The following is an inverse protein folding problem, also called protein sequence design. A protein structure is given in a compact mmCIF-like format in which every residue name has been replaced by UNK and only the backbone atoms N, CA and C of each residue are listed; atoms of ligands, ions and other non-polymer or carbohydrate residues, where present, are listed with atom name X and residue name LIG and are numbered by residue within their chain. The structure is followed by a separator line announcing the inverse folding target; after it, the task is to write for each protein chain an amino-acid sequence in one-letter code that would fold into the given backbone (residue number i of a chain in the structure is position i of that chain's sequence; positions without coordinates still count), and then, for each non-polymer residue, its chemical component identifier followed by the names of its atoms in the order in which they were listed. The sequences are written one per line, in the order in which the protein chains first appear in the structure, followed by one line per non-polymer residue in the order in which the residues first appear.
data_IF_095805317352
#
_entry.id   IF_095805317352
#
_cell.length_a   1.000
_cell.length_b   1.000
_cell.length_c   1.000
_cell.angle_alpha   90.00
_cell.angle_beta   90.00
_cell.angle_gamma   90.00
#
_symmetry.space_group_name_H-M   'P 1'
#
loop_
_entity.id
_entity.type
_entity.pdbx_description
1 polymer ?
#
# COMPACT_ATOMS: atom_id res chain seq x y z
N UNK A 1 -14.41 8.31 -29.11
CA UNK A 1 -13.70 7.75 -28.50
C UNK A 1 -14.29 8.15 -27.37
N UNK A 2 -14.63 7.11 -25.94
CA UNK A 2 -14.82 6.92 -24.55
C UNK A 2 -13.30 7.39 -24.05
N UNK A 3 -13.10 8.87 -23.67
CA UNK A 3 -11.72 8.27 -22.74
C UNK A 3 -11.31 7.63 -21.59
N UNK A 4 -10.34 6.47 -21.88
CA UNK A 4 -10.17 5.24 -20.94
C UNK A 4 -10.13 6.11 -19.60
N UNK A 5 -10.73 6.31 -18.42
CA UNK A 5 -10.62 6.87 -17.40
C UNK A 5 -9.35 5.89 -16.53
N UNK A 6 -8.44 6.52 -16.17
CA UNK A 6 -7.14 5.83 -15.39
C UNK A 6 -7.41 5.02 -14.10
N UNK A 7 -7.31 3.77 -13.83
CA UNK A 7 -7.12 3.42 -12.85
C UNK A 7 -5.57 3.03 -12.08
N UNK A 8 -5.73 3.33 -10.81
CA UNK A 8 -4.80 3.24 -10.00
C UNK A 8 -4.99 1.66 -9.00
N UNK A 9 -4.36 0.60 -9.56
CA UNK A 9 -4.03 -0.88 -8.77
C UNK A 9 -3.31 -0.89 -7.63
N UNK A 10 -3.96 -0.62 -6.36
CA UNK A 10 -2.79 -1.08 -5.45
C UNK A 10 -2.84 -2.67 -4.46
N UNK A 11 -1.44 -2.92 -4.54
CA UNK A 11 -1.75 -4.21 -3.91
C UNK A 11 -0.79 -4.44 -3.10
N UNK A 12 -1.29 -4.64 -1.75
CA UNK A 12 -0.96 -5.08 -0.06
C UNK A 12 0.07 -5.97 -0.55
N UNK A 13 1.34 -5.79 0.12
CA UNK A 13 2.16 -7.43 0.15
C UNK A 13 1.85 -8.32 0.85
N UNK A 14 1.71 -9.55 0.56
CA UNK A 14 1.18 -11.10 1.12
C UNK A 14 1.84 -10.67 2.91
N UNK A 15 0.74 -11.90 3.33
CA UNK A 15 1.26 -11.92 4.91
C UNK A 15 2.67 -12.73 4.83
N UNK A 16 3.29 -12.01 6.03
CA UNK A 16 4.79 -11.86 6.65
C UNK A 16 4.13 -12.27 8.69
N UNK A 17 5.39 -13.22 9.11
CA UNK A 17 5.43 -13.23 10.61
C UNK A 17 4.64 -11.78 11.65
N UNK A 18 5.27 -10.46 11.10
CA UNK A 18 5.11 -9.85 11.68
C UNK A 18 3.63 -9.48 11.41
N UNK A 19 3.19 -9.28 10.06
CA UNK A 19 1.50 -9.07 10.17
C UNK A 19 0.35 -10.12 10.42
N UNK A 20 1.17 -11.07 10.89
CA UNK A 20 0.21 -12.40 12.00
C UNK A 20 0.41 -11.96 12.91
N UNK A 21 1.31 -11.52 13.62
CA UNK A 21 1.74 -11.12 15.10
C UNK A 21 0.89 -9.48 15.61
N UNK A 22 0.85 -8.73 14.30
CA UNK A 22 0.10 -7.52 14.47
C UNK A 22 1.37 -6.55 15.06
N UNK A 23 2.60 -6.80 14.63
CA UNK A 23 3.55 -6.21 14.78
C UNK A 23 3.78 -5.08 13.85
N UNK A 24 3.91 -3.57 14.33
CA UNK A 24 4.53 -2.55 13.35
C UNK A 24 5.75 -3.32 12.44
N UNK A 25 5.69 -3.24 10.86
CA UNK A 25 6.55 -3.41 10.12
C UNK A 25 6.75 -2.51 9.20
N UNK A 26 8.05 -1.46 9.69
CA UNK A 26 7.81 -0.52 8.79
C UNK A 26 9.24 -0.58 7.86
N UNK A 27 10.33 -0.52 8.17
CA UNK A 27 11.81 -0.35 7.51
C UNK A 27 12.69 -1.77 7.45
N UNK A 28 12.13 -2.34 8.59
CA UNK A 28 12.70 -4.13 8.76
C UNK A 28 12.39 -4.59 7.84
N UNK A 29 12.92 -5.31 6.96
CA UNK A 29 12.89 -6.07 5.50
C UNK A 29 12.98 -7.36 5.75
N UNK A 30 11.43 -8.15 6.33
CA UNK A 30 11.27 -8.97 6.96
C UNK A 30 10.47 -9.83 5.32
N UNK A 31 10.50 -11.61 4.90
CA UNK A 31 10.36 -11.81 3.48
C UNK A 31 8.48 -12.20 4.20
N UNK A 32 7.92 -12.79 2.76
CA UNK A 32 6.70 -13.38 3.13
C UNK A 32 6.67 -14.40 3.78
N UNK A 33 5.59 -14.71 4.36
CA UNK A 33 5.04 -16.41 4.67
C UNK A 33 4.70 -17.31 3.49
N UNK A 34 4.78 -18.74 3.64
CA UNK A 34 4.04 -19.39 2.65
C UNK A 34 2.76 -19.22 2.08
N UNK A 35 1.84 -18.69 3.07
CA UNK A 35 0.49 -18.14 3.03
C UNK A 35 0.46 -16.96 2.37
N UNK A 36 1.84 -16.10 2.89
CA UNK A 36 1.39 -14.63 1.60
C UNK A 36 2.00 -15.05 0.23
N UNK A 37 2.94 -16.05 -0.32
CA UNK A 37 3.34 -16.27 -1.13
C UNK A 37 1.78 -16.94 -2.11
N UNK A 38 1.22 -17.94 -1.19
CA UNK A 38 0.41 -18.90 -2.60
C UNK A 38 -1.25 -17.46 -2.14
N UNK A 39 -1.36 -16.40 -1.38
CA UNK A 39 -1.76 -15.49 -1.68
C UNK A 39 -1.68 -14.22 -2.74
N UNK A 40 -0.55 -13.92 -2.71
CA UNK A 40 0.49 -13.23 -3.74
C UNK A 40 0.19 -14.03 -5.48
N UNK A 41 0.20 -15.09 -5.27
CA UNK A 41 -0.03 -15.97 -6.29
C UNK A 41 -1.67 -15.85 -7.52
N UNK A 42 -2.41 -16.00 -6.43
CA UNK A 42 -3.77 -15.46 -7.00
C UNK A 42 -3.90 -14.20 -7.28
N UNK A 43 -3.21 -13.26 -7.51
CA UNK A 43 -3.00 -11.91 -7.99
C UNK A 43 -3.29 -12.08 -9.57
N UNK A 44 -1.90 -13.27 -9.88
CA UNK A 44 -1.27 -12.94 -11.25
C UNK A 44 -2.35 -13.27 -12.11
N UNK A 45 -3.53 -14.65 -12.32
CA UNK A 45 -4.78 -14.42 -13.00
C UNK A 45 -5.52 -13.18 -13.45
N UNK A 46 -5.69 -12.44 -12.63
CA UNK A 46 -6.27 -11.17 -12.06
C UNK A 46 -5.90 -9.82 -12.89
N UNK A 47 -4.35 -9.74 -12.47
CA UNK A 47 -3.45 -8.68 -12.93
C UNK A 47 -3.38 -9.20 -14.50
N UNK A 48 -3.09 -10.54 -14.84
CA UNK A 48 -2.74 -11.16 -16.16
C UNK A 48 -3.90 -10.41 -17.56
N UNK A 49 -5.00 -9.77 -16.65
CA UNK A 49 -5.96 -9.46 -18.12
C UNK A 49 -5.95 -7.84 -17.63
N UNK A 50 -5.08 -7.19 -17.03
CA UNK A 50 -5.09 -5.61 -17.07
C UNK A 50 -3.43 -5.74 -17.98
N UNK A 51 -3.97 -3.97 -18.95
CA UNK A 51 -2.57 -3.59 -19.66
C UNK A 51 -1.84 -2.35 -18.62
N UNK A 52 -0.96 -2.40 -18.02
CA UNK A 52 -0.43 -1.19 -17.24
C UNK A 52 0.63 -0.57 -18.00
N UNK A 53 0.78 0.90 -18.15
CA UNK A 53 1.59 1.60 -18.35
C UNK A 53 2.99 1.82 -17.81
N UNK A 54 2.55 1.39 -16.03
CA UNK A 54 3.76 1.46 -15.14
C UNK A 54 3.27 0.49 -14.57
N UNK A 55 4.48 0.18 -13.76
CA UNK A 55 4.44 -1.01 -12.17
C UNK A 55 5.25 -0.63 -11.60
N UNK A 56 4.68 -0.37 -10.30
CA UNK A 56 5.75 0.36 -9.19
C UNK A 56 5.94 -0.32 -8.43
N UNK A 57 7.13 -0.70 -7.50
CA UNK A 57 6.87 -1.18 -6.00
C UNK A 57 7.79 -1.03 -5.12
N UNK A 58 7.68 -0.70 -4.01
CA UNK A 58 8.54 -0.56 -2.94
C UNK A 58 9.99 -1.35 -2.67
N UNK A 59 10.72 -0.84 -2.46
CA UNK A 59 11.91 -1.34 -2.52
C UNK A 59 12.24 -3.05 -1.22
N UNK A 60 11.23 -2.72 -0.40
CA UNK A 60 11.34 -3.72 0.79
C UNK A 60 10.70 -5.49 -0.05
N UNK A 61 11.34 -6.36 0.22
CA UNK A 61 11.63 -7.56 -0.21
C UNK A 61 10.02 -8.50 -0.62
N UNK A 62 9.16 -8.14 0.37
CA UNK A 62 7.86 -8.41 0.82
C UNK A 62 7.06 -7.93 -0.52
N UNK A 63 7.55 -6.78 -0.45
CA UNK A 63 6.95 -5.91 -2.28
C UNK A 63 6.78 -6.64 -3.05
N UNK A 64 8.39 -6.21 -3.56
CA UNK A 64 8.45 -7.09 -4.81
C UNK A 64 8.52 -8.28 -4.58
N UNK A 65 8.29 -9.29 -3.62
CA UNK A 65 8.34 -10.85 -4.17
C UNK A 65 6.70 -11.11 -4.67
N UNK A 66 5.73 -10.13 -3.96
CA UNK A 66 4.96 -10.14 -4.22
C UNK A 66 4.02 -9.92 -5.65
N UNK A 67 4.85 -8.99 -6.04
CA UNK A 67 5.06 -8.30 -7.25
C UNK A 67 5.43 -9.57 -8.13
N UNK A 68 6.41 -10.09 -8.00
CA UNK A 68 7.00 -10.94 -9.06
C UNK A 68 5.95 -11.80 -9.15
N UNK A 69 5.52 -12.82 -7.90
CA UNK A 69 4.86 -14.23 -7.53
C UNK A 69 2.94 -13.42 -8.24
N UNK A 70 3.22 -12.15 -8.72
CA UNK A 70 1.88 -11.28 -9.31
C UNK A 70 1.64 -11.39 -10.73
N UNK A 71 3.13 -11.76 -11.42
CA UNK A 71 3.60 -11.66 -12.67
C UNK A 71 3.83 -10.40 -12.99
N UNK A 72 4.31 -9.54 -12.20
CA UNK A 72 4.72 -8.42 -13.05
C UNK A 72 6.07 -8.08 -12.44
N UNK A 73 6.94 -8.54 -12.09
CA UNK A 73 8.19 -8.51 -11.03
C UNK A 73 9.16 -7.85 -12.10
N UNK A 74 9.22 -8.52 -13.62
CA UNK A 74 10.43 -7.88 -14.65
C UNK A 74 10.11 -6.47 -14.90
N UNK A 75 8.96 -6.06 -15.04
CA UNK A 75 8.32 -4.43 -15.28
C UNK A 75 8.26 -3.61 -14.16
N UNK A 76 8.95 -3.98 -12.77
CA UNK A 76 8.58 -3.31 -12.05
C UNK A 76 9.61 -2.08 -11.80
N UNK A 77 9.28 -1.39 -11.62
CA UNK A 77 10.66 0.15 -10.85
C UNK A 77 10.41 0.61 -9.80
N UNK A 78 11.33 0.14 -9.11
CA UNK A 78 11.53 0.68 -7.50
C UNK A 78 10.92 2.08 -7.39
N UNK A 79 10.10 2.03 -6.13
CA UNK A 79 9.79 3.17 -5.85
C UNK A 79 9.81 3.80 -4.53
N UNK A 80 10.97 4.43 -3.77
CA UNK A 80 11.03 4.63 -2.59
C UNK A 80 10.32 5.03 -1.58
N UNK A 81 9.15 6.25 -2.16
CA UNK A 81 8.47 6.81 -1.54
C UNK A 81 6.43 5.94 -1.50
N UNK A 82 7.09 4.51 -1.99
CA UNK A 82 5.75 3.70 -1.37
C UNK A 82 6.72 2.90 -0.37
N UNK A 83 7.81 2.74 0.20
CA UNK A 83 7.76 2.06 1.19
C UNK A 83 6.98 2.53 2.53
N UNK A 84 7.10 1.89 3.67
CA UNK A 84 5.93 1.97 4.43
C UNK A 84 6.24 2.68 5.74
N UNK A 85 5.26 3.12 6.12
CA UNK A 85 5.68 3.77 7.44
C UNK A 85 6.87 3.67 8.35
N UNK A 86 7.53 4.33 8.43
CA UNK A 86 9.12 4.12 9.81
C UNK A 86 8.61 4.82 10.68
N UNK A 87 8.39 3.50 11.10
CA UNK A 87 7.69 3.55 13.04
C UNK A 87 8.38 3.36 13.66
N UNK A 88 9.68 4.17 13.65
CA UNK A 88 11.29 4.63 14.43
C UNK A 88 11.12 3.55 15.79
N UNK A 89 11.09 4.31 17.08
CA UNK A 89 11.10 3.50 18.07
C UNK A 89 9.47 2.61 18.53
N UNK A 90 8.43 2.80 17.72
CA UNK A 90 7.72 1.46 17.57
C UNK A 90 7.86 0.30 16.40
N UNK A 91 8.85 0.14 15.59
CA UNK A 91 9.04 -0.17 15.26
C UNK A 91 9.28 -1.99 15.93
N UNK A 92 8.53 -3.04 15.89
CA UNK A 92 8.32 -4.13 15.97
C UNK A 92 7.63 -4.50 16.98
N UNK A 93 7.53 -3.34 17.78
CA UNK A 93 5.92 -3.15 18.42
C UNK A 93 4.47 -3.86 17.84
N UNK A 94 3.36 -4.04 19.08
CA UNK A 94 2.46 -4.30 18.99
C UNK A 94 1.51 -3.23 19.36
N UNK A 95 0.21 -3.13 19.34
CA UNK A 95 -0.37 -1.69 19.52
C UNK A 95 -0.94 -1.65 20.88
N UNK A 96 -0.77 -3.28 21.27
CA UNK A 96 -1.16 -3.64 22.83
C UNK A 96 0.12 -2.60 23.38
N UNK A 97 1.71 -2.48 22.90
CA UNK A 97 2.61 -2.55 23.55
C UNK A 97 3.01 -1.33 23.67
N UNK A 98 2.83 -0.78 22.64
CA UNK A 98 2.45 0.98 21.99
C UNK A 98 1.92 1.55 23.17
N UNK A 99 0.67 0.89 23.25
CA UNK A 99 -0.62 1.68 24.31
C UNK A 99 -0.35 1.45 25.77
N UNK A 100 0.85 0.39 25.98
CA UNK A 100 1.25 0.41 27.29
C UNK A 100 2.50 1.16 27.61
N UNK A 101 2.90 2.01 26.46
CA UNK A 101 3.88 3.23 26.72
C UNK A 101 3.27 4.40 26.18
N UNK A 102 2.05 4.94 25.51
CA UNK A 102 1.66 5.78 25.21
C UNK A 102 0.14 5.43 24.96
N UNK A 103 -0.91 5.43 25.73
CA UNK A 103 -1.84 5.19 25.87
C UNK A 103 -3.01 6.31 24.95
N UNK A 104 -3.85 5.35 24.41
CA UNK A 104 -4.57 6.64 23.53
C UNK A 104 -3.65 6.99 22.26
N UNK A 105 -2.36 6.45 21.89
CA UNK A 105 -1.25 6.82 20.59
C UNK A 105 -2.68 6.16 19.64
N UNK A 106 -2.42 6.96 17.96
CA UNK A 106 -2.92 6.57 16.71
C UNK A 106 -2.35 6.81 15.71
N UNK A 107 -1.31 6.08 15.13
CA UNK A 107 -0.61 6.34 14.26
C UNK A 107 -0.78 7.46 12.94
N UNK A 108 -2.03 7.79 12.65
CA UNK A 108 -2.74 8.63 11.84
C UNK A 108 -2.91 9.68 12.44
N UNK A 109 -2.63 9.93 13.49
CA UNK A 109 -2.82 11.33 14.34
C UNK A 109 -1.54 11.91 14.98
N UNK A 110 -1.06 10.67 15.58
CA UNK A 110 0.85 11.06 16.35
C UNK A 110 1.86 10.45 15.94
N UNK A 111 1.64 9.82 14.91
CA UNK A 111 3.18 9.63 14.13
C UNK A 111 3.23 8.76 14.84
N UNK A 112 5.11 8.34 14.73
CA UNK A 112 6.20 7.61 15.43
C UNK A 112 7.05 8.68 16.06
N UNK A 113 7.48 8.38 17.11
CA UNK A 113 8.83 8.71 18.04
C UNK A 113 9.91 8.42 17.11
N UNK A 114 10.93 9.26 16.74
CA UNK A 114 11.92 8.87 15.60
C UNK A 114 11.70 8.15 14.74
N UNK A 115 10.42 8.18 14.07
CA UNK A 115 10.20 7.69 13.02
C UNK A 115 9.77 8.70 12.17
N UNK A 116 8.55 8.60 11.24
CA UNK A 116 7.58 9.39 10.64
C UNK A 116 6.26 10.00 10.88
N UNK A 117 5.93 11.41 11.16
CA UNK A 117 5.08 11.94 11.02
C UNK A 117 3.84 11.82 10.11
N UNK A 118 2.29 11.89 10.02
CA UNK A 118 1.59 11.41 8.83
C UNK A 118 1.67 12.81 7.88
N UNK A 119 2.23 13.64 7.90
CA UNK A 119 2.21 14.62 6.89
C UNK A 119 3.49 14.32 6.23
N UNK A 120 5.11 13.77 6.84
CA UNK A 120 5.96 13.11 5.96
C UNK A 120 5.55 12.47 5.43
N UNK A 121 4.80 11.10 5.48
CA UNK A 121 3.94 10.00 5.25
C UNK A 121 3.01 10.67 3.56
N UNK A 122 2.02 11.65 4.09
CA UNK A 122 1.06 12.50 3.27
C UNK A 122 2.07 12.77 2.05
N UNK A 123 3.44 13.31 2.40
CA UNK A 123 4.67 14.33 1.32
C UNK A 123 4.86 13.48 0.45
N UNK A 124 5.02 12.15 1.01
CA UNK A 124 5.46 10.86 -0.14
C UNK A 124 4.30 10.22 -0.86
N UNK A 125 3.50 10.09 -0.52
CA UNK A 125 1.83 9.50 -1.03
C UNK A 125 1.51 10.87 -2.06
N UNK A 126 1.85 12.17 -2.15
CA UNK A 126 1.42 12.94 -3.18
C UNK A 126 2.40 12.97 -4.12
N UNK A 127 3.87 12.79 -4.06
CA UNK A 127 4.89 12.34 -4.65
C UNK A 127 4.31 11.74 -5.92
N UNK A 128 3.96 10.28 -5.34
CA UNK A 128 3.63 9.42 -6.23
C UNK A 128 2.19 9.63 -7.03
N UNK A 129 1.51 10.23 -5.95
CA UNK A 129 0.09 10.53 -6.83
C UNK A 129 0.08 11.49 -7.91
N UNK A 130 1.01 12.22 -7.63
CA UNK A 130 1.13 13.41 -8.81
C UNK A 130 1.87 12.58 -10.32
N UNK A 131 3.01 11.63 -9.89
CA UNK A 131 3.55 11.30 -11.07
C UNK A 131 2.64 10.31 -11.91
N UNK A 132 1.63 9.14 -11.03
CA UNK A 132 0.43 8.25 -11.50
C UNK A 132 -0.61 9.63 -12.45
N UNK A 133 -0.81 10.47 -11.82
CA UNK A 133 -1.70 11.16 -12.69
C UNK A 133 -1.04 11.96 -13.95
N UNK A 134 -0.16 12.04 -13.72
CA UNK A 134 0.81 12.31 -14.74
C UNK A 134 0.67 11.34 -16.17
N UNK A 135 0.61 10.09 -15.93
CA UNK A 135 0.54 9.29 -16.78
C UNK A 135 -0.58 8.62 -17.17
N UNK A 136 -0.81 8.68 -18.63
CA UNK A 136 -2.03 8.01 -19.60
C UNK A 136 -1.85 6.66 -19.58
N UNK A 137 -2.79 5.80 -18.86
CA UNK A 137 -3.43 4.59 -18.88
C UNK A 137 -3.10 3.83 -17.20
N UNK A 138 -3.22 2.77 -17.20
CA UNK A 138 -3.76 2.21 -15.85
C UNK A 138 -2.08 2.13 -15.08
N UNK A 139 -2.39 1.98 -13.72
CA UNK A 139 -0.80 1.81 -13.15
C UNK A 139 -0.96 0.98 -12.47
N UNK A 140 -0.35 0.04 -11.78
CA UNK A 140 -0.01 -0.62 -10.86
C UNK A 140 0.95 -0.61 -9.71
N UNK A 141 0.74 -0.47 -8.53
CA UNK A 141 1.79 -0.25 -7.04
C UNK A 141 1.63 -1.30 -6.35
N UNK A 142 3.21 -1.65 -5.84
CA UNK A 142 2.98 -2.95 -4.53
C UNK A 142 3.85 -2.09 -3.54
N UNK A 143 2.70 -2.06 -2.48
CA UNK A 143 3.75 -1.13 -1.25
C UNK A 143 3.10 -2.05 -0.12
N UNK A 144 2.84 -1.16 0.99
CA UNK A 144 2.25 -1.71 2.53
C UNK A 144 0.87 -1.03 2.72
N UNK A 145 0.50 -1.27 3.90
CA UNK A 145 -0.58 -1.30 4.56
C UNK A 145 -1.12 0.26 5.26
N UNK A 146 -0.03 0.65 5.78
CA UNK A 146 -0.04 2.69 6.30
C UNK A 146 0.07 3.14 5.31
N UNK A 147 1.35 3.58 4.21
CA UNK A 147 1.30 4.16 3.43
C UNK A 147 0.16 3.82 2.48
N UNK A 148 -0.39 2.51 1.63
CA UNK A 148 -1.80 2.72 0.59
C UNK A 148 -2.54 3.59 1.75
N UNK A 149 -3.16 3.52 3.00
CA UNK A 149 -4.32 3.59 3.46
C UNK A 149 -4.54 5.21 3.29
N UNK A 150 -3.02 5.82 3.63
CA UNK A 150 -2.59 7.55 3.18
C UNK A 150 -2.95 7.71 2.05
N UNK A 151 -2.42 6.93 0.93
CA UNK A 151 -1.88 7.09 -0.49
C UNK A 151 -3.71 7.50 -0.58
N UNK A 152 -4.79 6.14 -0.34
CA UNK A 152 -6.26 6.84 -0.71
C UNK A 152 -6.92 7.97 0.10
N UNK A 153 -6.38 7.94 1.15
CA UNK A 153 -6.85 9.43 1.75
C UNK A 153 -6.39 10.58 0.73
N UNK A 154 -5.06 10.67 0.43
CA UNK A 154 -4.29 11.69 -0.13
C UNK A 154 -5.44 11.72 -2.10
N UNK A 155 -5.70 10.48 -2.16
CA UNK A 155 -5.71 10.45 -3.37
C UNK A 155 -7.86 11.33 -3.61
N UNK A 156 -8.26 11.01 -2.60
CA UNK A 156 -9.66 11.36 -2.76
C UNK A 156 -9.46 13.17 -2.08
N UNK A 157 -8.39 13.73 -1.62
CA UNK A 157 -8.13 14.76 -1.17
C UNK A 157 -8.26 14.94 0.27
N UNK A 158 -8.24 13.86 1.01
CA UNK A 158 -8.95 14.13 2.43
C UNK A 158 -6.99 14.28 3.55
N UNK A 159 -7.76 14.36 4.86
CA UNK A 159 -5.82 14.21 5.32
C UNK A 159 -5.37 13.09 5.73
N UNK A 160 -4.05 13.34 5.77
CA UNK A 160 -3.72 12.00 5.95
C UNK A 160 -4.36 11.08 7.40
N UNK A 161 -4.74 11.78 7.87
CA UNK A 161 -5.52 11.21 9.08
C UNK A 161 -6.50 10.07 9.09
N UNK A 162 -7.58 10.59 8.19
CA UNK A 162 -8.51 10.00 7.39
C UNK A 162 -8.14 8.24 6.68
N UNK A 163 -6.51 7.83 6.42
CA UNK A 163 -6.12 6.68 6.60
C UNK A 163 -6.60 6.15 7.32
N UNK A 164 -6.68 6.18 8.67
CA UNK A 164 -7.36 5.40 10.09
C UNK A 164 -8.94 4.68 9.49
N UNK A 165 -9.64 5.59 8.42
CA UNK A 165 -10.32 5.13 8.19
C UNK A 165 -10.73 3.94 7.10
N UNK A 166 -9.55 3.78 6.33
CA UNK A 166 -9.61 2.38 5.50
C UNK A 166 -8.92 1.25 6.21
N UNK A 167 -9.22 0.06 6.11
CA UNK A 167 -8.96 -1.25 6.48
C UNK A 167 -8.21 -1.92 5.27
N UNK A 168 -7.25 -2.24 6.12
CA UNK A 168 -6.59 -2.64 4.28
C UNK A 168 -5.60 -3.94 4.62
N UNK A 169 -6.38 -5.32 4.40
CA UNK A 169 -5.22 -6.41 4.91
C UNK A 169 -4.12 -6.94 3.82
N UNK A 170 -3.41 -7.70 3.63
CA UNK A 170 -2.57 -8.29 2.97
C UNK A 170 -3.22 -9.30 1.76
N UNK A 171 -2.57 -9.06 0.94
CA UNK A 171 -2.60 -9.52 -0.34
C UNK A 171 -3.64 -9.27 -1.11
N UNK A 172 -4.59 -8.25 -1.06
CA UNK A 172 -5.32 -7.55 -1.50
C UNK A 172 -5.66 -6.71 -2.27
N UNK A 173 -6.88 -6.71 -3.61
CA UNK A 173 -6.23 -5.66 -4.64
C UNK A 173 -7.64 -4.88 -4.27
N UNK A 174 -7.31 -3.18 -4.52
CA UNK A 174 -7.38 -2.28 -4.36
C UNK A 174 -7.62 -1.40 -5.94
N UNK A 175 -8.66 -0.70 -6.07
CA UNK A 175 -8.80 0.21 -7.42
C UNK A 175 -8.68 1.59 -6.86
N UNK A 176 -8.33 2.57 -7.12
CA UNK A 176 -8.39 4.36 -7.15
C UNK A 176 -8.94 4.40 -8.60
N UNK A 177 -10.04 5.13 -9.17
CA UNK A 177 -10.29 5.65 -10.17
C UNK A 177 -10.70 7.24 -9.85
N UNK A 178 -11.52 7.64 -11.34
CA UNK A 178 -12.09 8.73 -11.00
C UNK A 178 -14.16 8.17 -11.29
N UNK A 179 -14.44 9.38 -10.77
CA UNK A 179 -16.18 9.42 -11.02
C UNK A 179 -16.21 10.66 -11.52
N UNK A 180 -16.22 10.62 -13.19
CA UNK A 180 -16.05 11.51 -14.38
C UNK A 180 -14.55 12.26 -13.99
N UNK A 181 -14.09 13.70 -13.68
CA UNK A 181 -12.97 14.03 -12.89
C UNK A 181 -12.97 13.97 -11.36
N UNK A 182 -13.38 13.41 -10.93
CA UNK A 182 -13.80 13.85 -9.26
C UNK A 182 -13.03 12.10 -8.89
N UNK A 183 -11.94 12.27 -7.87
CA UNK A 183 -11.05 10.91 -7.63
C UNK A 183 -11.70 9.69 -6.57
N UNK A 184 -11.90 8.83 -6.91
CA UNK A 184 -12.98 8.09 -6.21
C UNK A 184 -12.48 6.58 -5.94
N UNK A 185 -12.79 6.09 -5.30
CA UNK A 185 -12.53 4.21 -4.78
C UNK A 185 -13.60 3.47 -5.23
N UNK A 186 -12.74 2.63 -6.82
CA UNK A 186 -13.60 1.77 -7.45
C UNK A 186 -13.81 0.44 -6.55
N UNK A 187 -12.80 -0.24 -5.78
CA UNK A 187 -12.37 -1.48 -5.33
C UNK A 187 -12.06 -0.86 -3.97
N UNK A 188 -11.79 -1.33 -2.91
CA UNK A 188 -10.96 -1.35 -2.11
C UNK A 188 -11.08 -3.05 -0.80
N UNK A 189 -10.07 -3.20 -0.66
CA UNK A 189 -9.89 -4.38 0.21
C UNK A 189 -10.44 -5.35 -0.56
N UNK A 190 -10.65 -6.19 -1.28
CA UNK A 190 -11.28 -7.07 -2.28
C UNK A 190 -9.79 -8.48 -1.73
N UNK A 191 -10.35 -8.99 -1.07
CA UNK A 191 -10.04 -10.39 -0.99
C UNK A 191 -9.83 -11.32 -2.37
N UNK A 192 -8.82 -11.93 -2.72
CA UNK A 192 -9.21 -13.55 -3.80
C UNK A 192 -9.19 -14.42 -3.41
N UNK A 193 -10.33 -15.07 -3.86
CA UNK A 193 -10.41 -16.74 -3.69
C UNK A 193 -9.79 -17.66 -4.41
N UNK A 194 -9.18 -18.43 -4.58
CA UNK A 194 -9.22 -19.44 -5.72
C UNK A 194 -10.37 -20.13 -6.56
#
# INVERSE_FOLDING_TARGET
MTKQIQQVYLIRHGETEWSLSGQHTGITDIPLTENGRNAARLLKPVLAKESFVRVMTSPLQRARETCELAGLGDRAEIERDLMEWNYGDYEGLTPKQIHAKAPGWMIFRDGCPGGESPEQVAARADRVIARVRALKGDVALFAHGHIFRVFAARWLGLPAAAGGQFLLDTATLNILSYYRDIPAVKRWNAMLTP
#
